data_IF_275660491021
#
_entry.id   IF_275660491021
#
_cell.length_a   1.000
_cell.length_b   1.000
_cell.length_c   1.000
_cell.angle_alpha   90.00
_cell.angle_beta   90.00
_cell.angle_gamma   90.00
#
_symmetry.space_group_name_H-M   'P 1'
#
loop_
_entity.id
_entity.type
_entity.pdbx_description
1 polymer ?
#
# COMPACT_ATOMS: atom_id res chain seq x y z
N UNK A 1 12.80 6.61 -17.65
CA UNK A 1 13.19 5.93 -16.11
C UNK A 1 11.77 5.35 -15.47
N UNK A 2 12.92 3.94 -14.89
CA UNK A 2 11.19 3.48 -14.34
C UNK A 2 11.60 3.67 -12.76
N UNK A 3 10.60 3.51 -11.93
CA UNK A 3 9.92 3.98 -10.58
C UNK A 3 9.65 2.59 -10.30
N UNK A 4 10.24 2.12 -8.92
CA UNK A 4 9.72 0.83 -7.85
C UNK A 4 9.68 1.09 -6.46
N UNK A 5 8.38 1.18 -6.57
CA UNK A 5 7.65 1.49 -5.11
C UNK A 5 7.09 0.09 -4.81
N UNK A 6 7.47 -0.67 -3.44
CA UNK A 6 7.61 -1.14 -2.94
C UNK A 6 6.51 -0.98 -1.65
N UNK A 7 5.16 -1.93 -1.30
CA UNK A 7 4.26 -1.71 -0.22
C UNK A 7 4.40 -2.95 1.01
N UNK A 8 4.91 -2.51 1.99
CA UNK A 8 4.77 -3.31 2.87
C UNK A 8 3.71 -2.98 4.13
N UNK A 9 2.69 -4.12 3.81
CA UNK A 9 1.45 -4.38 4.43
C UNK A 9 1.45 -4.98 5.85
N UNK A 10 0.74 -4.28 7.22
CA UNK A 10 0.79 -4.90 8.39
C UNK A 10 -0.38 -4.33 8.62
N UNK A 11 -0.98 -5.80 9.25
CA UNK A 11 -2.05 -5.56 10.09
C UNK A 11 -2.30 -5.76 11.42
N UNK A 12 -2.52 -5.16 12.08
CA UNK A 12 -2.28 -4.93 13.45
C UNK A 12 -4.14 -4.34 14.32
N UNK A 13 -5.11 -4.58 13.52
CA UNK A 13 -6.04 -4.56 13.36
C UNK A 13 -6.73 -5.65 14.40
N UNK A 14 -5.99 -6.75 14.68
CA UNK A 14 -6.64 -7.83 15.64
C UNK A 14 -7.56 -8.53 14.71
N UNK A 15 -8.42 -8.07 13.79
CA UNK A 15 -9.43 -8.80 12.59
C UNK A 15 -8.67 -9.01 11.60
N UNK A 16 -8.50 -10.45 11.07
CA UNK A 16 -8.73 -10.67 9.40
C UNK A 16 -9.19 -10.23 8.54
N UNK A 17 -8.35 -9.31 7.65
CA UNK A 17 -8.42 -8.32 7.09
C UNK A 17 -8.22 -8.94 5.45
N UNK A 18 -9.98 -8.43 4.11
CA UNK A 18 -9.86 -8.75 3.19
C UNK A 18 -9.47 -7.28 2.08
N UNK A 19 -8.40 -7.75 1.16
CA UNK A 19 -8.63 -6.43 0.29
C UNK A 19 -9.76 -6.05 -0.44
N UNK A 20 -9.90 -4.64 -0.52
CA UNK A 20 -11.15 -4.50 -0.82
C UNK A 20 -11.05 -3.82 -2.40
N UNK A 21 -12.14 -3.76 -3.36
CA UNK A 21 -12.07 -3.50 -4.66
C UNK A 21 -11.84 -1.94 -4.71
N UNK A 22 -11.49 -0.87 -4.52
CA UNK A 22 -10.38 -0.23 -3.68
C UNK A 22 -9.47 0.37 -3.81
N UNK A 23 -8.28 -0.68 -4.05
CA UNK A 23 -7.14 -0.94 -4.35
C UNK A 23 -6.57 -1.03 -5.54
N UNK A 24 -6.22 -0.13 -6.05
CA UNK A 24 -5.55 0.24 -7.44
C UNK A 24 -4.42 0.92 -7.81
N UNK A 25 -3.99 1.04 -9.02
CA UNK A 25 -2.93 1.38 -9.40
C UNK A 25 -3.48 2.03 -10.57
N UNK A 26 -2.39 3.03 -11.05
CA UNK A 26 -2.46 3.82 -12.51
C UNK A 26 -1.03 3.70 -13.11
N UNK A 27 -0.56 3.02 -12.05
CA UNK A 27 1.07 2.17 -13.08
C UNK A 27 0.61 0.64 -12.96
N UNK A 28 1.35 -0.69 -12.84
CA UNK A 28 1.56 -2.12 -13.19
C UNK A 28 1.84 -2.56 -11.44
N UNK A 29 1.11 -3.11 -11.22
CA UNK A 29 1.56 -4.23 -10.14
C UNK A 29 2.06 -5.43 -10.73
N UNK A 30 3.88 -5.48 -10.22
CA UNK A 30 4.51 -6.86 -10.73
C UNK A 30 4.31 -7.79 -9.64
N UNK A 31 3.89 -7.06 -8.46
CA UNK A 31 3.50 -8.30 -7.55
C UNK A 31 2.19 -7.45 -6.64
N UNK A 32 0.95 -8.14 -6.76
CA UNK A 32 -0.14 -7.46 -6.07
C UNK A 32 0.17 -7.67 -4.90
N UNK A 33 -1.01 -7.01 -4.19
CA UNK A 33 -0.96 -6.90 -2.58
C UNK A 33 -1.94 -8.46 -2.56
N UNK A 34 -1.92 -9.05 -1.04
CA UNK A 34 -2.47 -10.63 -0.81
C UNK A 34 -3.86 -9.93 -0.89
N UNK A 35 -4.84 -10.84 -1.16
CA UNK A 35 -6.39 -10.47 -0.82
C UNK A 35 -6.43 -10.85 0.30
N UNK A 36 -5.66 -11.20 1.54
CA UNK A 36 -6.45 -11.15 2.63
C UNK A 36 -4.80 -11.06 3.63
N UNK A 37 -5.24 -9.96 5.03
CA UNK A 37 -4.20 -10.56 5.98
C UNK A 37 -4.65 -11.08 6.89
N UNK A 38 -4.17 -12.19 7.43
CA UNK A 38 -4.60 -12.29 8.91
C UNK A 38 -4.22 -11.86 9.95
N UNK A 39 -5.23 -12.19 10.80
CA UNK A 39 -5.10 -10.92 12.30
C UNK A 39 -3.74 -11.48 12.93
N UNK A 40 -3.40 -12.45 13.44
CA UNK A 40 -2.12 -13.23 14.11
C UNK A 40 -1.05 -12.73 13.37
N UNK A 41 -0.46 -12.06 12.14
CA UNK A 41 0.60 -12.33 11.78
C UNK A 41 0.85 -11.40 10.46
N UNK A 42 -0.56 -10.92 9.93
CA UNK A 42 -1.20 -10.52 8.74
C UNK A 42 -0.18 -9.28 8.22
N UNK A 43 0.62 -10.12 7.66
CA UNK A 43 1.96 -9.55 6.96
C UNK A 43 1.73 -9.89 5.12
N UNK A 44 2.15 -8.34 4.27
CA UNK A 44 2.04 -9.16 2.71
C UNK A 44 2.79 -7.65 2.28
N UNK A 45 3.18 -7.61 1.22
CA UNK A 45 3.53 -6.99 0.46
C UNK A 45 3.00 -6.60 -1.09
N UNK A 46 3.48 -5.81 -1.85
CA UNK A 46 3.10 -5.61 -3.22
C UNK A 46 4.13 -4.57 -3.55
N UNK A 47 4.48 -5.17 -4.93
CA UNK A 47 5.31 -4.05 -5.59
C UNK A 47 4.36 -3.35 -7.15
N UNK A 48 4.90 -2.09 -7.28
CA UNK A 48 4.52 -1.16 -8.32
C UNK A 48 5.58 -0.69 -9.49
N UNK A 49 5.78 -0.95 -10.44
CA UNK A 49 6.40 -0.29 -11.35
C UNK A 49 6.00 0.53 -12.33
N UNK A 50 6.36 1.55 -12.15
CA UNK A 50 5.57 2.91 -12.69
C UNK A 50 6.99 4.07 -13.92
N UNK A 51 6.38 4.87 -14.39
CA UNK A 51 7.31 5.94 -14.88
C UNK A 51 7.55 6.83 -14.06
N UNK A 52 8.04 8.12 -14.34
CA UNK A 52 8.30 9.17 -13.52
C UNK A 52 7.60 9.45 -12.42
N UNK A 53 5.77 9.14 -12.27
CA UNK A 53 4.88 9.47 -11.73
C UNK A 53 4.01 8.98 -11.51
N UNK A 54 3.37 8.13 -10.97
CA UNK A 54 2.41 7.51 -10.74
C UNK A 54 1.71 6.98 -9.35
N UNK A 55 0.31 6.75 -9.21
CA UNK A 55 -0.65 6.20 -8.04
C UNK A 55 -1.22 5.18 -7.55
N UNK A 56 -1.00 5.27 -6.65
CA UNK A 56 -0.98 3.72 -5.67
C UNK A 56 -1.92 3.66 -5.14
N UNK A 57 -3.54 2.82 -4.33
CA UNK A 57 -4.21 2.88 -3.31
C UNK A 57 -4.24 1.17 -2.94
N UNK A 58 -4.25 1.13 -1.60
CA UNK A 58 -4.31 -0.34 -1.13
C UNK A 58 -5.21 0.13 -0.21
N UNK A 59 -6.19 -0.65 -0.08
CA UNK A 59 -7.23 -0.85 0.73
C UNK A 59 -7.95 -2.30 1.24
N UNK A 60 -8.19 -2.67 2.20
CA UNK A 60 -8.46 -3.75 3.56
C UNK A 60 -9.18 -3.31 4.38
N UNK A 61 -10.52 -3.98 4.55
CA UNK A 61 -11.13 -4.07 5.91
C UNK A 61 -11.97 -5.67 6.17
N UNK A 62 -12.67 -5.61 7.13
CA UNK A 62 -13.35 -6.87 7.51
C UNK A 62 -14.93 -6.66 7.17
N UNK A 63 -15.93 -7.52 6.65
CA UNK A 63 -17.26 -7.76 6.78
C UNK A 63 -18.01 -6.49 6.11
N UNK A 64 -17.42 -5.00 6.36
CA UNK A 64 -18.23 -3.59 6.22
C UNK A 64 -18.45 -3.18 7.62
N UNK A 65 -17.64 -2.27 7.68
CA UNK A 65 -18.19 -1.10 7.64
C UNK A 65 -17.15 0.28 7.14
N UNK A 66 -16.16 0.35 7.83
CA UNK A 66 -14.62 0.96 7.08
C UNK A 66 -13.71 0.34 6.92
N UNK A 67 -13.32 0.43 5.54
CA UNK A 67 -12.31 -0.10 4.79
C UNK A 67 -11.58 0.88 5.21
N UNK A 68 -10.01 0.15 5.74
CA UNK A 68 -8.74 1.06 5.51
C UNK A 68 -7.63 0.99 4.59
N UNK A 69 -7.25 2.32 4.35
CA UNK A 69 -5.91 2.24 3.30
C UNK A 69 -5.07 3.46 3.56
N UNK A 70 -4.31 3.08 2.40
CA UNK A 70 -3.46 4.85 1.81
C UNK A 70 -3.44 4.97 0.43
N UNK A 71 -3.68 5.99 0.36
CA UNK A 71 -2.88 6.31 -1.08
C UNK A 71 -1.61 6.68 -1.13
N UNK A 72 -0.98 6.10 -2.22
CA UNK A 72 0.69 6.37 -2.40
C UNK A 72 0.95 7.09 -3.40
N UNK A 73 1.38 8.34 -4.01
CA UNK A 73 1.98 9.15 -5.35
C UNK A 73 3.03 8.85 -5.69
N UNK A 74 3.48 8.76 -6.57
CA UNK A 74 4.91 8.76 -6.86
C UNK A 74 5.29 10.26 -7.74
N UNK A 75 6.24 11.02 -7.90
CA UNK A 75 6.06 12.11 -8.72
C UNK A 75 7.92 12.84 -8.89
N UNK A 76 8.22 12.25 -10.31
CA UNK A 76 9.68 12.72 -9.98
C UNK A 76 11.06 11.86 -9.07
N UNK A 77 10.05 10.70 -8.97
CA UNK A 77 10.84 9.79 -8.16
C UNK A 77 10.78 9.82 -6.71
N UNK A 78 9.92 10.64 -6.46
CA UNK A 78 9.63 11.32 -4.55
C UNK A 78 7.96 10.53 -4.10
N UNK A 79 7.91 10.05 -3.25
CA UNK A 79 6.67 9.64 -2.71
C UNK A 79 6.23 10.67 -2.29
N UNK A 80 5.39 10.47 -2.11
CA UNK A 80 4.16 11.41 -1.07
C UNK A 80 2.75 10.62 -0.50
N UNK A 81 2.58 10.27 0.67
CA UNK A 81 1.36 9.81 1.29
C UNK A 81 0.22 11.10 0.89
N UNK A 82 -1.18 10.27 0.61
CA UNK A 82 -2.12 11.06 0.63
C UNK A 82 -2.90 10.66 1.80
N UNK A 83 -4.21 11.64 2.30
CA UNK A 83 -4.56 11.60 3.64
C UNK A 83 -5.44 9.80 3.35
N UNK A 84 -4.75 9.33 4.27
CA UNK A 84 -5.42 7.78 4.33
C UNK A 84 -5.94 7.16 6.42
N UNK A 85 -6.70 6.38 5.92
CA UNK A 85 -7.39 6.33 7.49
C UNK A 85 -6.60 4.60 8.32
N UNK A 86 -5.13 4.31 7.29
CA UNK A 86 -4.33 3.69 7.69
C UNK A 86 -2.88 4.23 7.86
N UNK A 87 -1.83 4.05 9.09
CA UNK A 87 -0.98 4.36 9.32
C UNK A 87 0.03 4.16 7.77
N UNK A 88 0.77 5.10 7.39
CA UNK A 88 1.50 5.24 6.35
C UNK A 88 3.28 5.88 7.11
N UNK A 89 4.02 5.10 6.98
CA UNK A 89 5.98 5.39 7.22
C UNK A 89 6.55 4.89 5.63
N UNK A 90 7.61 6.13 5.02
CA UNK A 90 8.28 5.67 4.06
C UNK A 90 9.83 5.20 4.75
N UNK A 91 9.65 4.10 4.68
CA UNK A 91 10.73 3.90 5.78
C UNK A 91 12.19 3.80 4.48
N UNK A 92 12.17 3.87 3.02
CA UNK A 92 13.16 4.16 2.41
C UNK A 92 12.61 4.76 0.99
N UNK A 93 13.90 5.95 0.05
CA UNK A 93 13.25 6.71 -0.82
C UNK A 93 14.60 6.95 -1.51
N UNK A 94 14.83 6.29 -2.79
CA UNK A 94 15.96 7.07 -3.58
C UNK A 94 15.57 7.34 -5.12
N UNK A 95 16.50 7.72 -6.04
CA UNK A 95 15.52 8.27 -7.13
C UNK A 95 14.93 7.35 -7.97
N UNK A 96 15.16 5.96 -7.61
CA UNK A 96 14.52 5.00 -8.89
C UNK A 96 13.92 3.83 -7.90
N UNK A 97 13.97 3.86 -6.44
CA UNK A 97 13.29 2.70 -5.66
C UNK A 97 12.70 3.76 -4.15
N UNK A 98 11.15 3.38 -3.46
CA UNK A 98 10.73 3.39 -2.70
C UNK A 98 10.42 2.19 -1.98
N UNK A 99 9.94 2.06 -0.27
CA UNK A 99 9.48 1.36 0.43
C UNK A 99 8.74 1.92 1.15
N UNK A 100 7.54 1.59 0.90
CA UNK A 100 6.71 2.69 2.09
C UNK A 100 5.82 1.30 2.88
N UNK A 101 5.80 1.56 4.46
CA UNK A 101 5.11 0.57 5.24
C UNK A 101 3.18 0.94 5.67
N UNK A 102 2.53 0.08 5.05
CA UNK A 102 1.41 0.61 5.50
C UNK A 102 0.53 -0.24 6.43
N UNK A 103 0.01 0.64 7.67
CA UNK A 103 -0.17 -0.26 8.81
C UNK A 103 -1.64 -0.17 9.48
N UNK A 104 -2.23 -1.42 9.08
CA UNK A 104 -3.87 -1.27 9.45
C UNK A 104 -3.87 -1.22 11.02
N UNK A 105 -4.25 -0.70 11.68
CA UNK A 105 -4.34 -0.56 13.33
C UNK A 105 -6.14 -0.10 13.36
N UNK A 106 -6.41 -0.20 14.45
CA UNK A 106 -8.09 0.77 15.14
C UNK A 106 -7.75 2.08 15.01
#
# INVERSE_FOLDING_TARGET
MSFTLTIDLVNESGDALTRKDQTRTSARFETPPPDALSATDGRGSATVVGGSSFETQVWYGHGQAASRGAAISVSDGRVSTVPSNADVEVESADGQAATVKVIFGD
#
